data_IF_218855495468
#
_entry.id   IF_218855495468
#
_cell.length_a   1.000
_cell.length_b   1.000
_cell.length_c   1.000
_cell.angle_alpha   90.00
_cell.angle_beta   90.00
_cell.angle_gamma   90.00
#
_symmetry.space_group_name_H-M   'P 1'
#
loop_
_entity.id
_entity.type
_entity.pdbx_description
1 polymer ?
#
# COMPACT_ATOMS: atom_id res chain seq x y z
N UNK A 1 26.76 -86.95 23.31
CA UNK A 1 26.56 -86.64 21.32
C UNK A 1 25.83 -85.91 21.24
N UNK A 2 25.55 -84.43 21.56
CA UNK A 2 24.81 -83.40 21.26
C UNK A 2 25.16 -82.79 20.23
N UNK A 3 24.23 -82.46 19.23
CA UNK A 3 24.70 -82.02 17.97
C UNK A 3 23.82 -80.41 18.28
N UNK A 4 24.70 -79.37 18.00
CA UNK A 4 24.38 -78.04 18.13
C UNK A 4 23.72 -77.60 16.66
N UNK A 5 22.09 -77.55 16.58
CA UNK A 5 21.88 -76.94 15.20
C UNK A 5 21.92 -75.32 15.21
N UNK A 6 22.92 -74.83 14.79
CA UNK A 6 23.39 -72.80 14.78
C UNK A 6 21.91 -72.51 13.51
N UNK A 7 21.26 -71.91 14.66
CA UNK A 7 20.08 -70.81 13.26
C UNK A 7 20.17 -70.06 12.97
N UNK A 8 20.40 -69.78 11.73
CA UNK A 8 20.91 -68.43 11.14
C UNK A 8 19.84 -67.51 11.34
N UNK A 9 19.57 -66.66 11.98
CA UNK A 9 18.15 -65.43 11.75
C UNK A 9 18.80 -64.82 10.47
N UNK A 10 18.68 -64.44 9.29
CA UNK A 10 18.72 -63.46 8.78
C UNK A 10 17.75 -61.93 8.97
N UNK A 11 18.47 -61.20 9.55
CA UNK A 11 18.26 -59.95 9.54
C UNK A 11 17.68 -59.39 8.13
N UNK A 12 16.36 -59.26 7.37
CA UNK A 12 15.91 -58.39 6.73
C UNK A 12 16.06 -56.88 6.92
N UNK A 13 17.08 -56.27 7.01
CA UNK A 13 17.05 -55.04 7.18
C UNK A 13 16.26 -54.27 5.89
N UNK A 14 14.87 -53.82 6.09
CA UNK A 14 13.80 -53.19 5.38
C UNK A 14 14.66 -51.79 5.24
N UNK A 15 15.29 -51.34 4.25
CA UNK A 15 15.46 -49.93 3.78
C UNK A 15 14.53 -49.57 3.15
N UNK A 16 12.92 -48.77 4.47
CA UNK A 16 12.13 -48.17 3.94
C UNK A 16 12.54 -46.56 3.60
N UNK A 17 13.00 -46.74 1.99
CA UNK A 17 12.70 -45.55 0.85
C UNK A 17 11.31 -45.28 1.36
N UNK A 18 11.40 -44.23 2.57
CA UNK A 18 9.96 -43.43 2.40
C UNK A 18 10.04 -42.59 1.15
N UNK A 19 9.50 -43.42 0.10
CA UNK A 19 8.93 -42.19 -0.99
C UNK A 19 8.51 -41.06 -0.48
N UNK A 20 8.93 -39.92 -0.69
CA UNK A 20 8.82 -38.46 -0.28
C UNK A 20 7.63 -38.39 -0.92
N UNK A 21 6.79 -38.35 -0.55
CA UNK A 21 5.10 -37.67 -1.11
C UNK A 21 5.12 -36.60 -1.66
N UNK A 22 4.46 -36.67 -3.06
CA UNK A 22 4.21 -35.08 -3.58
C UNK A 22 3.71 -34.18 -2.99
N UNK A 23 2.45 -34.79 -1.51
CA UNK A 23 2.76 -33.57 -0.72
C UNK A 23 3.52 -33.28 0.10
N UNK A 24 4.77 -34.18 0.51
CA UNK A 24 6.16 -33.36 1.35
C UNK A 24 6.84 -32.47 0.04
N UNK A 25 7.08 -33.39 -0.74
CA UNK A 25 7.42 -31.79 -2.00
C UNK A 25 7.01 -30.87 -2.16
N UNK A 26 5.66 -30.66 -2.47
CA UNK A 26 5.43 -29.36 -2.75
C UNK A 26 5.55 -28.30 -1.57
N UNK A 27 5.26 -29.04 -0.12
CA UNK A 27 5.07 -27.90 0.95
C UNK A 27 7.03 -27.66 1.09
N UNK A 28 8.06 -28.43 0.52
CA UNK A 28 9.22 -28.20 0.56
C UNK A 28 9.59 -27.26 -0.53
N UNK A 29 9.38 -27.45 -1.91
CA UNK A 29 9.56 -26.10 -2.62
C UNK A 29 8.68 -24.64 -2.17
N UNK A 30 7.74 -25.00 -1.45
CA UNK A 30 6.74 -23.72 -0.81
C UNK A 30 7.80 -23.01 0.23
N UNK A 31 8.50 -23.79 0.77
CA UNK A 31 9.25 -23.65 2.05
C UNK A 31 10.57 -22.50 1.48
N UNK A 32 10.89 -23.59 0.56
CA UNK A 32 12.04 -22.80 -0.29
C UNK A 32 11.89 -21.69 -1.18
N UNK A 33 11.04 -21.17 -1.50
CA UNK A 33 9.97 -19.92 -1.87
C UNK A 33 9.99 -19.21 -1.01
N UNK A 34 9.78 -19.50 -0.07
CA UNK A 34 9.70 -18.23 1.35
C UNK A 34 10.76 -17.93 1.73
N UNK A 35 11.89 -18.80 1.88
CA UNK A 35 13.57 -18.60 2.31
C UNK A 35 13.89 -18.12 1.18
N UNK A 36 13.75 -17.83 -0.04
CA UNK A 36 13.80 -16.71 -1.36
C UNK A 36 13.36 -15.17 -1.22
N UNK A 37 12.18 -15.25 -0.77
CA UNK A 37 11.55 -14.04 -0.67
C UNK A 37 11.89 -13.23 0.74
N UNK A 38 12.41 -14.00 1.66
CA UNK A 38 13.08 -13.70 3.24
C UNK A 38 14.40 -12.97 2.78
N UNK A 39 15.34 -13.68 1.58
CA UNK A 39 16.83 -13.30 0.91
C UNK A 39 16.13 -11.81 -0.03
N UNK A 40 14.89 -11.64 -0.20
CA UNK A 40 14.86 -10.56 -1.50
C UNK A 40 14.89 -10.80 -2.49
N UNK A 41 14.70 -12.29 -3.22
CA UNK A 41 15.28 -12.98 -4.34
C UNK A 41 13.58 -13.05 -4.63
N UNK A 42 12.81 -12.55 -5.42
CA UNK A 42 11.44 -12.94 -5.50
C UNK A 42 11.23 -13.62 -6.42
N UNK A 43 12.46 -13.32 -7.82
CA UNK A 43 12.33 -14.02 -9.15
C UNK A 43 12.73 -15.69 -9.10
N UNK A 44 13.53 -16.00 -7.60
CA UNK A 44 14.08 -17.08 -7.38
C UNK A 44 12.64 -17.76 -6.83
N UNK A 45 11.96 -17.08 -6.01
CA UNK A 45 11.06 -17.40 -5.64
C UNK A 45 9.48 -18.43 -6.20
N UNK A 46 9.47 -17.10 -6.90
CA UNK A 46 8.26 -18.02 -8.01
C UNK A 46 8.92 -18.96 -9.26
N UNK A 47 9.80 -18.92 -9.08
CA UNK A 47 10.68 -20.79 -9.82
C UNK A 47 10.00 -21.83 -8.58
N UNK A 48 10.35 -21.70 -7.45
CA UNK A 48 9.74 -23.04 -6.41
C UNK A 48 8.21 -22.80 -6.28
N UNK A 49 7.98 -21.63 -5.79
CA UNK A 49 6.67 -21.76 -6.09
C UNK A 49 5.71 -22.56 -7.72
N UNK A 50 6.37 -22.57 -8.40
CA UNK A 50 5.90 -22.82 -9.89
C UNK A 50 6.48 -24.37 -9.77
N UNK A 51 7.50 -25.01 -9.20
CA UNK A 51 7.76 -26.43 -8.81
C UNK A 51 6.59 -27.02 -8.25
N UNK A 52 6.29 -26.24 -6.88
CA UNK A 52 5.10 -26.87 -6.07
C UNK A 52 3.76 -26.86 -6.52
N UNK A 53 3.58 -26.12 -7.38
CA UNK A 53 2.49 -26.06 -8.59
C UNK A 53 2.40 -26.77 -9.72
N UNK A 54 3.41 -27.83 -10.05
CA UNK A 54 3.84 -29.05 -10.93
C UNK A 54 3.03 -29.81 -10.15
N UNK A 55 3.94 -29.96 -8.83
CA UNK A 55 3.31 -31.01 -8.25
C UNK A 55 1.86 -31.03 -7.79
N UNK A 56 1.16 -30.12 -7.42
CA UNK A 56 -0.14 -29.79 -7.65
C UNK A 56 -0.66 -28.69 -7.43
N UNK A 57 -1.60 -28.65 -8.60
CA UNK A 57 -1.53 -27.25 -9.61
C UNK A 57 -3.38 -26.82 -9.05
N UNK A 58 -3.53 -27.57 -7.97
CA UNK A 58 -4.80 -26.26 -7.02
C UNK A 58 -4.06 -25.95 -5.60
N UNK A 59 -2.67 -25.86 -4.85
CA UNK A 59 -2.39 -25.75 -4.75
C UNK A 59 -1.90 -24.34 -3.92
N UNK A 60 -3.49 -23.33 -3.32
CA UNK A 60 -3.75 -22.31 -2.87
C UNK A 60 -2.96 -21.33 -2.28
N UNK A 61 -1.56 -22.10 -1.43
CA UNK A 61 -0.70 -21.59 -0.91
C UNK A 61 0.44 -20.70 -1.76
N UNK A 62 0.66 -21.62 -3.19
CA UNK A 62 1.86 -21.28 -3.62
C UNK A 62 1.18 -20.12 -4.75
N UNK A 63 -0.13 -20.36 -5.28
CA UNK A 63 -0.40 -19.11 -5.58
C UNK A 63 -0.25 -17.74 -5.15
N UNK A 64 -0.67 -18.22 -3.58
CA UNK A 64 -0.67 -16.58 -2.89
C UNK A 64 1.05 -16.03 -2.31
N UNK A 65 1.85 -16.83 -2.59
CA UNK A 65 3.15 -16.57 -2.33
C UNK A 65 3.72 -16.23 -3.54
N UNK A 66 2.98 -16.74 -4.67
CA UNK A 66 3.69 -16.50 -6.01
C UNK A 66 3.05 -14.71 -6.23
N UNK A 67 2.05 -14.48 -6.03
CA UNK A 67 1.48 -13.06 -6.05
C UNK A 67 1.73 -12.30 -5.31
N UNK A 68 2.26 -12.60 -4.05
CA UNK A 68 3.09 -12.05 -3.34
C UNK A 68 4.81 -11.15 -4.03
N UNK A 69 5.62 -12.60 -4.42
CA UNK A 69 6.26 -12.47 -5.51
C UNK A 69 5.94 -11.37 -6.55
N UNK A 70 5.17 -11.16 -7.21
CA UNK A 70 4.61 -10.71 -8.86
C UNK A 70 4.56 -8.81 -8.01
N UNK A 71 3.93 -8.82 -7.03
CA UNK A 71 3.72 -7.88 -6.30
C UNK A 71 4.88 -7.22 -6.06
N UNK A 72 6.17 -7.49 -5.26
CA UNK A 72 7.41 -7.09 -5.18
C UNK A 72 8.54 -6.70 -6.21
N UNK A 73 8.07 -7.44 -7.66
CA UNK A 73 8.41 -6.79 -8.72
C UNK A 73 7.28 -5.85 -9.30
N UNK A 74 7.19 -5.27 -8.76
CA UNK A 74 5.68 -4.27 -9.21
C UNK A 74 4.85 -5.14 -10.57
N UNK A 75 4.89 -6.08 -10.69
CA UNK A 75 3.64 -6.94 -11.65
C UNK A 75 2.46 -7.10 -11.40
N UNK A 76 1.44 -5.82 -10.78
CA UNK A 76 -0.32 -6.12 -10.44
C UNK A 76 -0.55 -7.39 -11.18
N UNK A 77 -1.12 -7.06 -12.31
CA UNK A 77 -1.93 -7.81 -13.20
C UNK A 77 -1.25 -9.33 -12.43
N UNK A 78 -0.34 -9.85 -12.80
CA UNK A 78 -0.05 -11.24 -12.80
C UNK A 78 -0.31 -11.85 -11.41
N UNK A 79 0.33 -10.55 -10.29
CA UNK A 79 -0.73 -10.73 -9.17
C UNK A 79 -2.05 -10.66 -8.33
N UNK A 80 -2.74 -10.01 -9.32
CA UNK A 80 -3.93 -10.33 -9.45
C UNK A 80 -4.56 -11.83 -10.14
N UNK A 81 -3.97 -12.17 -10.82
CA UNK A 81 -4.17 -13.53 -11.51
C UNK A 81 -4.17 -14.87 -10.71
N UNK A 82 -2.91 -14.56 -9.67
CA UNK A 82 -2.64 -15.79 -8.75
C UNK A 82 -3.28 -15.67 -7.62
N UNK A 83 -4.04 -14.38 -7.08
CA UNK A 83 -4.56 -14.08 -6.17
C UNK A 83 -5.95 -14.96 -6.26
N UNK A 84 -6.34 -14.63 -7.65
CA UNK A 84 -7.52 -14.97 -8.30
C UNK A 84 -7.34 -17.27 -8.32
N UNK A 85 -6.66 -17.19 -8.65
CA UNK A 85 -6.52 -19.01 -8.81
C UNK A 85 -6.51 -19.31 -6.82
N UNK A 86 -5.64 -18.83 -6.05
CA UNK A 86 -5.76 -19.12 -4.94
C UNK A 86 -7.02 -19.13 -4.50
N UNK A 87 -7.83 -18.41 -4.67
CA UNK A 87 -9.30 -17.88 -3.98
C UNK A 87 -10.39 -18.99 -4.79
N UNK A 88 -9.87 -19.35 -6.20
CA UNK A 88 -10.86 -20.42 -6.36
C UNK A 88 -10.56 -21.85 -6.10
N UNK A 89 -9.14 -22.18 -5.73
CA UNK A 89 -8.70 -23.22 -4.71
C UNK A 89 -9.17 -23.35 -3.55
N UNK A 90 -9.11 -22.06 -3.14
CA UNK A 90 -9.34 -22.26 -1.24
C UNK A 90 -10.33 -20.84 -1.44
N UNK A 91 -11.81 -20.92 -0.94
CA UNK A 91 -12.60 -19.62 -1.68
C UNK A 91 -12.90 -18.99 -0.24
N UNK A 92 -12.16 -19.64 0.75
CA UNK A 92 -12.18 -19.26 2.29
C UNK A 92 -11.12 -18.55 2.63
N UNK A 93 -9.78 -18.16 1.68
CA UNK A 93 -8.19 -17.52 1.79
C UNK A 93 -8.58 -16.37 1.88
N UNK A 94 -8.61 -16.06 3.55
CA UNK A 94 -8.84 -14.48 3.92
C UNK A 94 -7.92 -13.87 3.52
N UNK A 95 -6.46 -14.09 3.86
CA UNK A 95 -5.73 -13.13 3.17
C UNK A 95 -5.22 -12.92 1.98
N UNK A 96 -5.63 -13.99 0.55
CA UNK A 96 -5.82 -14.00 -0.72
C UNK A 96 -6.34 -13.13 -1.06
N UNK A 97 -7.95 -12.98 -0.55
CA UNK A 97 -8.92 -12.47 -0.61
C UNK A 97 -8.42 -10.54 -0.53
N UNK A 98 -8.17 -10.15 0.78
CA UNK A 98 -7.68 -9.28 1.10
C UNK A 98 -6.53 -8.82 0.50
N UNK A 99 -5.69 -9.42 -0.19
CA UNK A 99 -4.64 -9.05 -0.77
C UNK A 99 -5.28 -8.21 -2.17
N UNK A 100 -6.06 -9.37 -2.81
CA UNK A 100 -6.41 -9.36 -4.16
C UNK A 100 -7.35 -7.71 -4.20
N UNK A 101 -8.08 -7.60 -2.71
CA UNK A 101 -8.75 -6.19 -2.58
C UNK A 101 -7.84 -5.33 -2.47
N UNK A 102 -6.77 -4.93 -1.93
CA UNK A 102 -5.91 -3.82 -1.93
C UNK A 102 -5.32 -4.02 -3.41
N UNK A 103 -5.00 -4.77 -3.84
CA UNK A 103 -4.75 -4.95 -5.76
C UNK A 103 -5.68 -4.69 -6.92
N UNK A 104 -6.78 -4.38 -6.46
CA UNK A 104 -8.07 -4.16 -7.21
C UNK A 104 -7.84 -2.55 -6.78
N UNK A 105 -7.45 -2.02 -5.38
CA UNK A 105 -7.44 -0.60 -5.48
C UNK A 105 -6.20 0.00 -6.24
N UNK A 106 -5.30 -0.72 -5.96
CA UNK A 106 -4.34 0.16 -6.74
C UNK A 106 -4.37 0.28 -8.19
N UNK A 107 -4.69 -1.50 -9.07
CA UNK A 107 -5.57 -0.90 -10.28
C UNK A 107 -6.93 0.04 -10.48
N UNK A 108 -7.09 0.50 -9.59
CA UNK A 108 -8.38 1.38 -9.89
C UNK A 108 -9.88 0.76 -10.36
N UNK A 109 -9.77 -0.88 -10.18
CA UNK A 109 -10.86 -1.94 -9.77
C UNK A 109 -11.54 -1.78 -8.21
N UNK A 110 -12.17 -0.39 -8.06
CA UNK A 110 -12.91 -0.29 -6.78
C UNK A 110 -13.65 -1.40 -6.97
N UNK A 111 -14.42 -1.51 -7.67
CA UNK A 111 -15.83 -2.39 -7.83
C UNK A 111 -15.87 -3.92 -6.63
N UNK A 112 -14.33 -4.21 -8.04
CA UNK A 112 -13.51 -5.74 -7.43
C UNK A 112 -13.41 -5.74 -6.21
N UNK A 113 -12.70 -4.39 -6.25
CA UNK A 113 -12.00 -4.57 -4.20
C UNK A 113 -13.23 -4.59 -3.48
N UNK A 114 -14.43 -4.01 -3.84
CA UNK A 114 -15.42 -3.82 -2.85
C UNK A 114 -16.15 -5.49 -2.88
N UNK A 115 -16.07 -6.11 -3.79
CA UNK A 115 -16.52 -7.32 -3.69
C UNK A 115 -16.01 -8.48 -3.05
N UNK A 116 -14.46 -8.26 -2.72
CA UNK A 116 -13.69 -8.63 -2.27
C UNK A 116 -13.75 -7.95 -0.73
N UNK A 117 -14.27 -7.18 -0.15
CA UNK A 117 -14.04 -6.25 0.74
C UNK A 117 -15.52 -7.08 1.35
N UNK A 118 -16.83 -7.06 0.92
CA UNK A 118 -17.63 -7.46 1.51
C UNK A 118 -17.71 -9.58 1.84
N UNK A 119 -16.73 -9.82 0.57
CA UNK A 119 -16.58 -11.16 1.13
C UNK A 119 -15.73 -11.48 2.48
N UNK A 120 -14.96 -10.50 2.76
CA UNK A 120 -14.56 -10.64 4.12
C UNK A 120 -14.69 -10.48 5.52
N UNK A 121 -15.75 -9.64 5.27
CA UNK A 121 -16.47 -8.97 6.07
C UNK A 121 -17.56 -10.22 6.71
N UNK A 122 -17.84 -11.27 5.35
CA UNK A 122 -18.95 -12.33 6.00
C UNK A 122 -18.26 -14.04 6.34
N UNK A 123 -17.13 -13.37 5.97
CA UNK A 123 -16.02 -14.47 6.63
C UNK A 123 -15.18 -14.36 8.15
N UNK A 124 -15.02 -13.12 8.08
CA UNK A 124 -14.48 -12.49 9.32
C UNK A 124 -15.07 -11.16 9.75
N UNK A 125 -15.95 -10.98 10.49
CA UNK A 125 -16.41 -9.41 10.64
C UNK A 125 -15.39 -8.86 12.14
N UNK A 126 -15.42 -9.45 12.98
CA UNK A 126 -14.28 -9.50 14.15
C UNK A 126 -13.00 -9.48 13.57
N UNK A 127 -12.03 -9.26 12.31
CA UNK A 127 -11.13 -8.66 11.80
C UNK A 127 -11.45 -7.50 11.33
N UNK A 128 -10.47 -6.62 11.87
CA UNK A 128 -10.55 -4.94 11.70
C UNK A 128 -10.07 -5.35 10.20
N UNK A 129 -8.86 -6.10 9.66
CA UNK A 129 -9.01 -5.68 8.15
C UNK A 129 -9.94 -6.08 7.30
N UNK A 130 -11.27 -6.32 7.62
CA UNK A 130 -12.33 -6.84 7.27
C UNK A 130 -12.58 -4.89 6.49
N UNK A 131 -12.79 -4.42 7.46
CA UNK A 131 -13.59 -3.00 7.71
C UNK A 131 -12.34 -1.90 7.54
N UNK A 132 -11.00 -2.30 7.88
CA UNK A 132 -10.36 -1.43 6.84
C UNK A 132 -10.13 -1.71 5.04
N UNK A 133 -10.39 -2.14 4.46
CA UNK A 133 -10.66 -2.70 3.23
C UNK A 133 -11.83 -1.72 2.72
N UNK A 134 -12.88 -2.34 3.25
CA UNK A 134 -14.31 -1.70 3.51
C UNK A 134 -13.95 0.02 3.22
N UNK A 135 -13.51 0.40 4.05
CA UNK A 135 -13.21 1.72 4.30
C UNK A 135 -11.93 2.85 3.05
N UNK A 136 -11.20 1.40 2.75
CA UNK A 136 -10.05 2.26 1.52
C UNK A 136 -11.28 2.29 0.32
N UNK A 137 -11.86 0.95 0.20
CA UNK A 137 -12.81 0.96 -0.84
C UNK A 137 -13.80 2.40 -0.99
N UNK A 138 -14.75 2.37 0.44
CA UNK A 138 -15.57 3.39 -0.25
C UNK A 138 -14.96 4.94 -0.35
N UNK A 139 -14.00 5.44 0.74
CA UNK A 139 -12.90 5.98 0.45
C UNK A 139 -12.82 6.39 -1.38
N UNK A 140 -12.18 5.45 -2.02
CA UNK A 140 -12.17 5.49 -2.86
C UNK A 140 -13.34 5.83 -3.92
N UNK A 141 -14.36 5.39 -3.83
CA UNK A 141 -15.64 5.70 -3.88
C UNK A 141 -16.38 7.06 -4.14
N UNK A 142 -15.67 7.83 -3.33
CA UNK A 142 -16.44 8.57 -2.60
C UNK A 142 -17.25 8.70 -1.54
N UNK A 143 -17.27 7.39 -1.38
CA UNK A 143 -18.76 7.27 0.06
C UNK A 143 -18.18 7.37 1.13
N UNK A 144 -17.78 8.67 1.42
CA UNK A 144 -16.94 9.40 2.91
C UNK A 144 -18.19 9.07 4.20
N UNK A 145 -19.60 8.71 4.54
CA UNK A 145 -19.95 8.33 5.43
C UNK A 145 -19.95 6.66 5.83
N UNK A 146 -19.91 6.13 4.86
CA UNK A 146 -19.23 4.64 4.96
C UNK A 146 -18.35 4.38 5.03
N UNK A 147 -17.14 5.19 4.68
CA UNK A 147 -15.50 4.98 4.48
C UNK A 147 -15.51 5.40 6.21
N UNK A 148 -15.94 6.23 6.73
CA UNK A 148 -15.31 6.91 8.05
C UNK A 148 -16.33 5.42 9.35
N UNK A 149 -17.62 5.52 9.13
CA UNK A 149 -17.74 3.70 9.60
C UNK A 149 -17.32 2.86 9.60
N UNK A 150 -16.45 2.47 8.38
CA UNK A 150 -15.89 1.42 8.36
C UNK A 150 -14.76 1.24 9.09
N UNK A 151 -13.95 2.88 8.83
CA UNK A 151 -12.40 2.64 9.90
C UNK A 151 -12.74 3.18 11.28
N UNK A 152 -13.72 3.72 11.20
CA UNK A 152 -14.26 3.83 12.51
C UNK A 152 -14.52 2.13 13.56
N UNK A 153 -15.27 1.49 13.17
CA UNK A 153 -15.33 -0.05 13.18
C UNK A 153 -13.72 -0.52 13.41
N UNK A 154 -13.30 -0.76 12.39
CA UNK A 154 -12.08 -1.07 12.33
C UNK A 154 -10.94 -0.98 13.48
N UNK A 155 -10.76 0.82 14.09
CA UNK A 155 -10.19 1.37 14.80
C UNK A 155 -10.76 0.87 16.13
N UNK A 156 -12.32 0.12 16.35
CA UNK A 156 -12.79 -0.57 17.74
C UNK A 156 -12.28 -1.75 17.88
N UNK A 157 -12.16 -2.54 17.18
CA UNK A 157 -11.65 -3.73 17.01
C UNK A 157 -9.75 -3.83 17.27
N UNK A 158 -9.22 -3.13 16.54
CA UNK A 158 -8.14 -2.80 16.86
C UNK A 158 -7.47 -1.19 17.27
N UNK A 159 -7.99 -0.94 18.52
CA UNK A 159 -7.50 0.70 19.07
C UNK A 159 -5.79 0.96 19.12
N UNK A 160 -5.20 -0.50 18.78
CA UNK A 160 -3.35 0.14 18.88
C UNK A 160 -2.99 0.47 17.55
N UNK A 161 -3.88 0.21 16.65
CA UNK A 161 -3.26 0.82 15.33
C UNK A 161 -4.07 2.02 14.86
N UNK A 162 -2.78 3.34 14.93
CA UNK A 162 -3.05 4.68 14.79
C UNK A 162 -3.18 4.87 13.16
N UNK A 163 -2.97 4.02 12.30
CA UNK A 163 -3.21 3.76 10.73
C UNK A 163 -5.05 4.19 10.75
N UNK A 164 -5.47 3.67 10.92
CA UNK A 164 -6.92 3.35 11.03
C UNK A 164 -7.72 4.67 11.88
N UNK A 165 -7.20 5.39 11.94
CA UNK A 165 -7.38 6.81 12.90
C UNK A 165 -6.97 8.09 11.93
N UNK A 166 -5.66 7.78 11.32
CA UNK A 166 -4.95 8.64 10.34
C UNK A 166 -6.03 8.33 8.99
N UNK A 167 -6.83 7.25 8.85
CA UNK A 167 -7.32 6.93 7.63
C UNK A 167 -8.41 7.94 7.77
N UNK A 168 -9.39 7.73 8.92
CA UNK A 168 -10.50 8.53 9.46
C UNK A 168 -10.15 10.18 8.86
N UNK A 169 -9.54 10.56 9.81
CA UNK A 169 -8.94 12.19 9.71
C UNK A 169 -8.74 12.23 8.36
N UNK A 170 -8.11 11.34 7.54
CA UNK A 170 -8.28 11.70 6.08
C UNK A 170 -8.70 11.91 5.51
N UNK A 171 -10.45 11.24 5.55
CA UNK A 171 -11.98 11.62 5.50
C UNK A 171 -12.31 13.02 5.39
N UNK A 172 -12.29 13.36 6.86
CA UNK A 172 -12.48 14.74 7.15
C UNK A 172 -11.66 15.81 6.60
N UNK A 173 -10.89 15.36 6.40
CA UNK A 173 -9.67 16.33 5.54
C UNK A 173 -10.11 16.42 3.93
N UNK A 174 -10.49 15.67 3.52
CA UNK A 174 -11.01 15.66 1.88
C UNK A 174 -12.04 16.15 2.07
N UNK A 175 -13.16 16.42 3.13
CA UNK A 175 -14.66 17.15 3.21
C UNK A 175 -14.29 18.29 3.48
N UNK A 176 -12.90 18.88 4.28
CA UNK A 176 -12.50 19.87 4.64
C UNK A 176 -13.11 20.56 5.88
N UNK A 177 -13.42 19.33 7.09
CA UNK A 177 -13.79 19.44 7.90
C UNK A 177 -12.49 19.53 9.00
N UNK A 178 -11.59 20.16 9.01
CA UNK A 178 -10.22 20.16 9.60
C UNK A 178 -10.34 20.08 11.23
N UNK A 179 -10.99 20.21 11.72
CA UNK A 179 -11.44 20.48 13.45
C UNK A 179 -11.32 18.73 13.74
N UNK A 180 -12.53 18.04 13.10
CA UNK A 180 -12.55 17.20 13.32
C UNK A 180 -11.67 16.29 13.01
N UNK A 181 -11.04 16.45 11.56
CA UNK A 181 -9.66 15.92 11.40
C UNK A 181 -8.35 15.97 12.55
N UNK A 182 -8.06 17.11 12.71
CA UNK A 182 -7.36 17.89 14.24
C UNK A 182 -7.52 16.88 15.76
N UNK A 183 -9.02 16.71 15.74
CA UNK A 183 -9.01 15.88 16.54
C UNK A 183 -9.12 14.43 16.74
N UNK A 184 -9.36 14.40 15.57
CA UNK A 184 -8.74 12.56 15.21
C UNK A 184 -7.52 12.28 15.51
N UNK A 185 -6.64 12.73 15.11
CA UNK A 185 -5.35 13.02 14.31
C UNK A 185 -4.37 13.26 15.99
N UNK A 186 -5.16 14.24 17.10
CA UNK A 186 -4.63 13.99 18.63
C UNK A 186 -5.10 12.62 19.08
N UNK A 187 -6.17 12.16 18.97
CA UNK A 187 -6.32 10.76 19.75
C UNK A 187 -5.24 10.00 18.64
N UNK A 188 -4.92 9.71 17.43
CA UNK A 188 -4.03 9.11 16.71
C UNK A 188 -2.75 9.08 17.32
N UNK A 189 -1.89 10.21 17.74
CA UNK A 189 -0.69 11.02 18.21
C UNK A 189 -0.47 10.07 19.49
N UNK A 190 -1.91 10.15 20.66
CA UNK A 190 -2.13 9.22 21.57
C UNK A 190 -1.37 7.69 21.94
N UNK A 191 -2.19 7.37 20.53
CA UNK A 191 -1.79 5.67 20.23
C UNK A 191 -0.25 5.73 19.66
N UNK A 192 -0.28 6.34 18.81
CA UNK A 192 1.40 6.23 18.12
C UNK A 192 1.85 7.89 17.93
N UNK A 193 3.03 8.49 18.33
CA UNK A 193 3.27 9.39 17.91
C UNK A 193 4.89 9.48 16.98
N UNK A 194 4.73 8.26 16.34
CA UNK A 194 5.43 7.91 15.35
C UNK A 194 4.96 7.78 14.14
N UNK A 195 3.67 8.05 13.99
CA UNK A 195 3.14 7.68 12.67
C UNK A 195 3.64 8.98 12.13
N UNK A 196 4.17 8.39 10.25
CA UNK A 196 4.85 9.34 9.93
C UNK A 196 3.54 10.11 9.24
N UNK A 197 2.30 9.13 8.72
CA UNK A 197 1.43 9.69 7.94
C UNK A 197 0.01 10.33 8.85
N UNK A 198 0.53 10.70 10.32
CA UNK A 198 0.08 11.01 10.94
C UNK A 198 0.50 12.86 10.90
N UNK A 199 1.59 12.59 11.17
CA UNK A 199 2.46 14.12 11.01
C UNK A 199 2.38 14.82 9.40
N UNK A 200 2.40 13.80 8.44
CA UNK A 200 2.38 14.55 7.40
C UNK A 200 0.92 14.87 6.76
N UNK A 201 0.04 14.32 7.31
CA UNK A 201 -1.92 14.89 7.41
C UNK A 201 -1.94 16.25 8.25
N UNK A 202 -1.12 16.04 9.29
CA UNK A 202 -1.15 17.65 10.22
C UNK A 202 -0.37 18.71 9.27
N UNK A 203 0.46 18.39 8.75
CA UNK A 203 1.28 19.08 7.68
C UNK A 203 0.34 19.59 6.77
N UNK A 204 -0.40 18.74 6.11
CA UNK A 204 -1.64 19.47 4.74
C UNK A 204 -2.41 20.29 5.75
N UNK A 205 -3.14 19.86 6.64
CA UNK A 205 -4.45 20.89 6.90
C UNK A 205 -3.59 22.14 7.37
N UNK A 206 -2.35 22.13 8.27
CA UNK A 206 -1.21 23.75 8.28
C UNK A 206 -1.44 24.19 6.97
N UNK A 207 -1.60 24.17 6.32
CA UNK A 207 -0.73 24.48 5.04
C UNK A 207 -2.48 24.68 4.12
N UNK A 208 -3.34 24.39 4.47
CA UNK A 208 -4.97 24.93 4.05
C UNK A 208 -4.76 25.89 5.07
N UNK A 209 -4.95 26.12 6.16
CA UNK A 209 -4.87 27.09 6.94
C UNK A 209 -4.10 28.07 7.05
N UNK A 210 -3.01 27.96 5.56
CA UNK A 210 -1.97 29.26 5.77
C UNK A 210 -1.03 29.07 6.30
N UNK A 211 -0.89 28.31 7.93
CA UNK A 211 -0.08 28.00 8.66
C UNK A 211 1.34 27.26 8.46
N UNK A 212 1.83 28.08 7.48
CA UNK A 212 3.10 27.29 6.29
C UNK A 212 4.13 26.94 7.38
N UNK A 213 4.80 27.71 8.12
CA UNK A 213 5.72 27.75 9.49
C UNK A 213 5.32 26.00 9.93
N UNK A 214 4.02 25.70 10.41
CA UNK A 214 3.87 24.63 11.15
C UNK A 214 3.68 23.28 10.39
N UNK A 215 2.91 23.94 8.65
CA UNK A 215 3.44 22.40 8.09
C UNK A 215 4.62 22.30 7.64
N UNK A 216 5.55 23.12 7.65
CA UNK A 216 6.71 22.76 7.13
C UNK A 216 7.52 21.62 8.38
N UNK A 217 7.07 22.13 9.93
CA UNK A 217 7.97 21.64 11.10
C UNK A 217 6.99 19.93 11.25
N UNK A 218 5.53 20.27 10.47
CA UNK A 218 4.95 18.91 11.01
C UNK A 218 5.58 17.91 9.67
N UNK A 219 6.10 18.63 8.30
CA UNK A 219 6.34 17.56 7.43
C UNK A 219 7.93 16.79 7.41
N UNK A 220 8.55 17.84 8.33
CA UNK A 220 9.82 17.21 8.24
C UNK A 220 9.69 16.42 9.58
N UNK A 221 9.10 16.14 10.51
CA UNK A 221 8.87 15.12 11.21
C UNK A 221 8.51 14.02 10.67
N UNK A 222 7.58 14.56 9.80
CA UNK A 222 7.21 12.98 9.17
C UNK A 222 8.15 12.24 8.16
N UNK A 223 9.18 13.51 7.59
CA UNK A 223 9.90 12.70 6.63
C UNK A 223 11.11 11.97 7.48
N UNK A 224 11.48 12.52 8.87
CA UNK A 224 12.33 12.11 9.54
C UNK A 224 11.89 10.72 10.84
N UNK A 225 11.04 10.58 9.93
CA UNK A 225 10.37 9.06 10.24
C UNK A 225 10.58 8.35 9.69
N UNK A 226 10.18 8.47 8.24
CA UNK A 226 9.80 7.83 6.82
C UNK A 226 10.50 8.13 5.96
N UNK A 227 11.88 7.97 5.35
CA UNK A 227 12.37 8.89 3.98
C UNK A 227 12.11 8.64 2.77
N UNK A 228 11.46 7.12 3.00
CA UNK A 228 10.79 6.41 1.61
C UNK A 228 9.85 7.35 0.93
N UNK A 229 8.97 8.05 1.22
CA UNK A 229 8.09 8.71 0.98
C UNK A 229 8.16 9.61 -0.05
N UNK A 230 7.85 9.50 -1.42
CA UNK A 230 7.79 10.62 -2.20
C UNK A 230 6.85 12.42 -1.97
N UNK A 231 5.62 11.73 -1.52
CA UNK A 231 4.89 12.89 -1.57
C UNK A 231 5.02 13.76 -0.12
N UNK A 232 5.90 13.25 1.02
CA UNK A 232 6.57 13.92 2.13
C UNK A 232 7.58 14.69 1.53
N UNK A 233 7.86 14.85 0.49
CA UNK A 233 9.25 15.88 0.23
C UNK A 233 8.61 16.77 -1.17
N UNK A 234 7.32 16.03 -1.75
CA UNK A 234 6.99 17.04 -2.70
C UNK A 234 6.10 17.78 -1.59
N UNK A 235 5.38 17.90 -0.73
CA UNK A 235 4.70 18.41 0.73
C UNK A 235 5.60 19.70 1.03
N UNK A 236 6.88 19.32 1.41
CA UNK A 236 7.87 19.62 1.84
C UNK A 236 8.57 21.28 1.06
N UNK A 237 8.61 20.81 -0.10
CA UNK A 237 8.73 20.92 -1.59
C UNK A 237 7.33 22.60 -1.44
N UNK A 238 6.12 22.18 -1.68
CA UNK A 238 5.62 23.24 -1.95
C UNK A 238 5.05 24.45 -0.43
N UNK A 239 5.29 23.78 1.18
CA UNK A 239 5.32 24.94 1.85
C UNK A 239 6.81 25.47 1.64
N UNK A 240 7.73 25.53 1.65
CA UNK A 240 8.63 26.37 1.22
C UNK A 240 8.61 27.42 -0.13
N UNK A 241 7.94 26.77 -1.30
CA UNK A 241 7.09 27.96 -2.07
C UNK A 241 7.06 28.72 -1.46
N UNK A 242 5.92 28.67 -0.56
CA UNK A 242 4.99 29.65 0.48
C UNK A 242 5.76 30.58 1.14
N UNK A 243 7.05 30.25 1.79
CA UNK A 243 7.73 30.52 2.92
C UNK A 243 8.97 31.26 1.70
N UNK A 244 8.72 31.40 0.47
CA UNK A 244 9.73 32.09 -0.51
C UNK A 244 11.03 31.66 -0.65
N UNK A 245 11.33 30.31 -0.21
CA UNK A 245 12.26 29.46 -0.29
C UNK A 245 12.48 28.95 -1.25
N UNK A 246 12.43 28.95 -2.83
CA UNK A 246 12.00 28.63 -3.89
C UNK A 246 12.64 27.80 -4.40
N UNK A 247 14.03 27.69 -4.62
CA UNK A 247 15.03 27.28 -4.85
C UNK A 247 15.22 25.77 -4.25
N UNK A 248 14.80 25.73 -2.83
CA UNK A 248 14.79 24.32 -1.99
C UNK A 248 13.66 23.61 -2.11
N UNK A 249 12.51 24.63 -2.46
CA UNK A 249 11.69 23.80 -2.89
C UNK A 249 11.42 23.29 -3.87
N UNK A 250 12.06 23.67 -4.83
CA UNK A 250 12.07 23.03 -6.40
C UNK A 250 12.73 22.14 -6.24
N UNK A 251 13.97 21.85 -5.69
CA UNK A 251 15.01 20.74 -5.77
C UNK A 251 14.20 19.73 -4.90
N UNK A 252 13.40 19.82 -4.08
CA UNK A 252 12.40 18.68 -3.22
C UNK A 252 11.44 18.25 -4.15
N UNK A 253 11.05 19.16 -4.80
CA UNK A 253 9.55 18.83 -5.85
C UNK A 253 10.45 17.72 -6.66
N UNK A 254 11.68 18.06 -7.36
CA UNK A 254 12.52 17.71 -7.85
C UNK A 254 12.75 16.05 -7.66
N UNK A 255 13.34 15.82 -6.97
CA UNK A 255 13.80 15.12 -5.67
C UNK A 255 12.36 13.98 -5.52
N UNK A 256 11.29 14.41 -5.22
CA UNK A 256 9.91 13.45 -5.28
C UNK A 256 9.35 13.02 -6.58
N UNK A 257 9.57 14.22 -7.69
CA UNK A 257 9.59 13.42 -9.25
C UNK A 257 10.33 12.17 -9.32
N UNK A 258 11.89 12.02 -9.12
CA UNK A 258 12.96 11.07 -9.33
C UNK A 258 12.10 9.90 -8.43
N UNK A 259 11.65 9.83 -7.22
CA UNK A 259 11.25 8.80 -6.56
C UNK A 259 9.90 8.27 -7.11
N UNK A 260 9.09 9.15 -7.89
CA UNK A 260 7.91 8.89 -8.41
C UNK A 260 7.57 9.84 -9.62
N UNK A 261 7.91 9.41 -10.45
CA UNK A 261 7.82 10.28 -11.95
C UNK A 261 6.23 10.29 -12.61
N UNK A 262 5.39 9.43 -11.90
CA UNK A 262 4.22 9.53 -12.68
C UNK A 262 2.91 10.56 -11.11
N UNK A 263 3.41 11.33 -10.30
CA UNK A 263 3.25 12.18 -9.31
C UNK A 263 2.60 13.13 -9.36
N UNK A 264 0.88 13.51 -9.89
CA UNK A 264 0.75 14.85 -10.29
C UNK A 264 0.93 15.77 -9.47
N UNK A 265 0.92 15.57 -8.06
CA UNK A 265 0.88 16.36 -7.21
C UNK A 265 2.21 17.25 -7.14
N UNK A 266 3.01 16.25 -7.91
CA UNK A 266 4.88 16.86 -7.67
C UNK A 266 4.68 17.69 -8.91
N UNK A 267 4.23 17.51 -10.05
CA UNK A 267 4.20 17.91 -11.61
C UNK A 267 3.79 19.36 -11.14
N UNK A 268 2.26 19.60 -10.61
CA UNK A 268 1.85 20.87 -10.11
C UNK A 268 2.37 21.76 -8.92
N UNK A 269 3.34 21.14 -8.10
CA UNK A 269 4.17 22.02 -7.47
C UNK A 269 5.16 22.90 -8.42
N UNK A 270 5.81 22.04 -8.99
CA UNK A 270 7.02 22.33 -10.10
C UNK A 270 6.27 23.84 -11.24
N UNK A 271 4.60 23.17 -11.68
CA UNK A 271 4.22 24.82 -12.40
C UNK A 271 3.83 25.49 -11.35
N UNK A 272 3.37 25.67 -10.28
CA UNK A 272 3.20 27.00 -9.31
C UNK A 272 4.72 27.49 -9.38
N UNK A 273 5.97 26.62 -8.86
CA UNK A 273 7.04 27.52 -8.84
C UNK A 273 7.21 28.00 -10.15
N UNK A 274 7.22 27.57 -11.47
CA UNK A 274 7.12 28.66 -12.28
C UNK A 274 6.76 29.93 -12.38
N UNK A 275 4.86 29.62 -12.27
CA UNK A 275 3.91 31.02 -12.28
C UNK A 275 4.82 31.68 -10.91
N UNK A 276 5.30 31.36 -10.19
CA UNK A 276 6.09 32.29 -8.96
C UNK A 276 7.34 33.14 -9.56
N UNK A 277 8.08 32.23 -10.73
CA UNK A 277 9.43 32.82 -10.75
C UNK A 277 8.76 33.86 -11.75
N UNK A 278 7.62 33.71 -12.47
CA UNK A 278 6.75 34.59 -14.00
C UNK A 278 7.38 33.91 -14.96
N UNK A 279 7.91 32.59 -15.67
CA UNK A 279 8.08 32.07 -16.05
C UNK A 279 6.78 30.73 -16.85
N UNK A 280 6.03 32.26 -17.69
CA UNK A 280 4.67 31.12 -18.29
C UNK A 280 4.80 30.23 -19.17
N UNK A 281 6.05 30.05 -19.78
CA UNK A 281 5.96 29.09 -20.94
C UNK A 281 6.38 27.52 -19.94
N UNK A 282 7.16 27.59 -19.35
CA UNK A 282 7.11 26.27 -18.38
C UNK A 282 6.15 25.95 -17.19
N UNK A 283 5.44 27.01 -16.73
CA UNK A 283 4.00 26.77 -15.89
C UNK A 283 3.20 26.18 -17.17
N UNK A 284 2.80 26.93 -17.86
CA UNK A 284 1.91 26.12 -18.98
C UNK A 284 1.84 25.10 -19.12
N UNK A 285 3.37 24.37 -19.35
CA UNK A 285 3.21 22.99 -19.70
C UNK A 285 2.99 21.58 -18.78
N UNK A 286 2.97 21.88 -17.45
CA UNK A 286 2.68 21.13 -16.44
C UNK A 286 1.53 21.76 -15.92
N UNK A 287 0.70 22.92 -16.14
CA UNK A 287 -0.76 22.90 -15.32
C UNK A 287 -1.74 23.27 -16.43
N UNK A 288 -1.69 22.95 -17.69
CA UNK A 288 -2.77 22.70 -18.61
C UNK A 288 -2.50 21.35 -19.06
N UNK A 289 -1.62 20.14 -18.66
CA UNK A 289 -2.56 18.48 -19.22
C UNK A 289 -2.98 18.31 -17.35
N UNK A 290 -1.86 18.67 -16.27
CA UNK A 290 -2.97 18.27 -15.29
C UNK A 290 -4.30 19.09 -15.23
N UNK A 291 -4.85 20.21 -15.46
CA UNK A 291 -6.34 20.59 -15.49
C UNK A 291 -6.94 20.08 -16.60
N UNK A 292 -6.47 19.26 -17.94
CA UNK A 292 -7.60 18.17 -18.65
C UNK A 292 -7.75 17.35 -17.90
N UNK A 293 -6.48 16.51 -17.57
CA UNK A 293 -6.18 14.99 -16.47
C UNK A 293 -7.00 14.64 -14.97
N UNK A 294 -6.85 16.31 -14.50
CA UNK A 294 -7.29 16.38 -13.09
C UNK A 294 -8.36 17.56 -12.89
N UNK A 295 -9.09 17.69 -13.20
CA UNK A 295 -10.02 18.92 -13.17
C UNK A 295 -10.13 19.46 -11.76
N UNK A 296 -10.51 18.52 -10.59
CA UNK A 296 -10.56 18.64 -9.87
C UNK A 296 -9.58 18.57 -8.74
N UNK A 297 -8.27 18.43 -8.94
CA UNK A 297 -7.27 18.80 -8.38
C UNK A 297 -7.07 19.88 -7.56
N UNK A 298 -6.99 20.47 -6.31
CA UNK A 298 -6.53 22.02 -5.52
C UNK A 298 -5.51 22.65 -6.50
N UNK A 299 -5.62 23.91 -6.63
CA UNK A 299 -4.44 24.76 -6.80
C UNK A 299 -4.20 24.49 -8.11
N UNK A 300 -4.74 23.36 -9.13
CA UNK A 300 -3.96 23.73 -10.62
C UNK A 300 -5.18 24.69 -11.43
N UNK A 301 -6.56 24.81 -11.02
CA UNK A 301 -7.21 26.05 -11.90
C UNK A 301 -6.55 27.20 -11.12
N UNK A 302 -6.56 27.54 -10.32
CA UNK A 302 -6.15 28.67 -9.57
C UNK A 302 -4.58 29.58 -10.36
N UNK A 303 -3.63 27.90 -10.38
CA UNK A 303 -2.11 29.03 -10.90
C UNK A 303 -2.40 28.89 -12.32
N UNK A 304 -3.34 27.94 -13.15
CA UNK A 304 -3.01 28.11 -14.43
C UNK A 304 -3.80 29.41 -14.72
N UNK A 305 -4.96 29.93 -14.41
CA UNK A 305 -5.24 31.32 -14.67
C UNK A 305 -4.11 32.16 -14.15
N UNK A 306 -3.43 32.19 -12.99
CA UNK A 306 -2.37 33.19 -13.14
C UNK A 306 -1.43 32.77 -13.92
N UNK A 307 -0.90 31.91 -14.47
CA UNK A 307 0.04 31.31 -15.51
C UNK A 307 -0.21 32.11 -17.29
N UNK A 308 -1.74 32.04 -17.13
CA UNK A 308 -2.06 32.58 -18.38
C UNK A 308 -1.67 34.16 -18.54
N UNK A 309 -2.09 34.58 -16.74
CA UNK A 309 -2.11 36.00 -16.61
C UNK A 309 -0.82 36.79 -17.02
N UNK A 310 -0.02 35.96 -16.73
CA UNK A 310 1.56 36.51 -16.73
C UNK A 310 2.21 36.65 -18.19
#
# INVERSE_FOLDING_TARGET
MRTIKTLLALVIIGTAFACDSDENKKGRFLLKGNEKMEENDPKSAMGFYSEALEMDSTYADAYYNKALAHLQLNQLMESIQDLSLAIKYNPEYYDAIFQRGLSYLDNGEFYNAREDAQKLVQLEEQNWKSHFLTGLVEEKLKNFPEAITAFKKASEINPENSDLLVNQATIHYYQKDYEAAKNILTEAMTVNPLEPNLHNLRSMIYFDEQNYAEALDAVEKAISLDKSQAYYYNNKGLYLLFLDQKEEGLDLINQSIQMNANNPFALRNKGIYYVMQGDKISALQFLVELDQNYPDMDLVKEYLEKAQAL
#
